data_IF_242107270276
#
_entry.id   IF_242107270276
#
_cell.length_a   1.000
_cell.length_b   1.000
_cell.length_c   1.000
_cell.angle_alpha   90.00
_cell.angle_beta   90.00
_cell.angle_gamma   90.00
#
_symmetry.space_group_name_H-M   'P 1'
#
loop_
_entity.id
_entity.type
_entity.pdbx_description
1 polymer ?
#
# COMPACT_ATOMS: atom_id res chain seq x y z
N UNK A 1 40.50 29.60 -3.27
CA UNK A 1 40.30 28.18 -2.51
C UNK A 1 39.22 28.13 -2.05
N UNK A 2 38.66 29.22 -1.27
CA UNK A 2 37.21 28.84 -0.64
C UNK A 2 36.16 29.05 -1.44
N UNK A 3 36.23 29.73 -2.84
CA UNK A 3 34.97 29.54 -3.92
C UNK A 3 34.90 28.42 -4.79
N UNK A 4 36.28 27.86 -5.05
CA UNK A 4 36.50 26.88 -6.13
C UNK A 4 36.27 25.73 -5.08
N UNK A 5 36.11 25.50 -3.56
CA UNK A 5 35.54 24.74 -3.29
C UNK A 5 34.00 24.31 -3.10
N UNK A 6 33.55 25.99 -2.85
CA UNK A 6 32.17 25.98 -2.83
C UNK A 6 31.50 25.53 -3.80
N UNK A 7 31.75 26.03 -5.41
CA UNK A 7 31.19 25.47 -6.35
C UNK A 7 31.72 24.20 -6.72
N UNK A 8 32.81 22.86 -6.54
CA UNK A 8 32.65 21.89 -6.68
C UNK A 8 31.71 20.81 -5.47
N UNK A 9 31.72 21.91 -4.38
CA UNK A 9 30.32 21.34 -3.75
C UNK A 9 29.20 21.45 -4.30
N UNK A 10 28.98 22.82 -4.55
CA UNK A 10 27.59 22.66 -5.24
C UNK A 10 27.23 21.80 -6.92
N UNK A 11 28.45 21.90 -7.55
CA UNK A 11 28.52 20.75 -8.70
C UNK A 11 28.06 19.26 -8.27
N UNK A 12 28.60 18.76 -6.93
CA UNK A 12 28.80 17.32 -6.83
C UNK A 12 27.51 17.16 -6.10
N UNK A 13 26.86 18.21 -5.38
CA UNK A 13 25.47 18.29 -5.11
C UNK A 13 24.13 18.05 -6.14
N UNK A 14 24.67 18.77 -7.15
CA UNK A 14 23.94 18.90 -8.45
C UNK A 14 23.41 17.64 -9.00
N UNK A 15 24.35 17.12 -8.91
CA UNK A 15 25.11 15.60 -9.87
C UNK A 15 24.31 14.55 -8.89
N UNK A 16 24.20 14.25 -7.55
CA UNK A 16 23.82 13.71 -6.88
C UNK A 16 22.14 13.70 -6.98
N UNK A 17 21.57 14.97 -7.55
CA UNK A 17 20.00 14.80 -7.63
C UNK A 17 19.62 14.25 -8.44
N UNK A 18 20.66 14.11 -9.64
CA UNK A 18 20.14 13.38 -10.79
C UNK A 18 20.36 11.81 -11.30
N UNK A 19 20.59 11.53 -10.19
CA UNK A 19 21.15 10.08 -10.08
C UNK A 19 19.91 9.43 -9.06
N UNK A 20 18.92 9.86 -8.22
CA UNK A 20 17.71 9.33 -7.51
C UNK A 20 17.13 8.72 -8.73
N UNK A 21 16.35 7.51 -8.57
CA UNK A 21 15.49 6.61 -8.94
C UNK A 21 14.03 7.44 -8.79
N UNK A 22 13.45 6.84 -9.99
CA UNK A 22 12.52 7.87 -10.83
C UNK A 22 11.40 6.53 -11.31
N UNK A 23 10.31 6.58 -10.68
CA UNK A 23 9.24 5.42 -10.66
C UNK A 23 7.75 6.60 -10.99
N UNK A 24 6.82 6.08 -11.56
CA UNK A 24 5.57 5.98 -11.85
C UNK A 24 4.42 4.71 -11.05
N UNK A 25 3.71 5.43 -10.01
CA UNK A 25 2.52 4.48 -9.42
C UNK A 25 1.53 4.78 -10.03
N UNK A 26 1.12 3.57 -10.85
CA UNK A 26 0.18 3.57 -11.74
C UNK A 26 -0.52 1.93 -11.86
N UNK A 27 -1.97 1.71 -11.93
CA UNK A 27 -2.15 0.88 -12.54
C UNK A 27 -3.19 0.51 -13.80
N UNK A 28 -3.51 -0.78 -14.38
CA UNK A 28 -4.33 -0.69 -15.71
C UNK A 28 -5.90 -1.10 -15.12
N UNK A 29 -6.88 -1.24 -16.21
CA UNK A 29 -7.81 -1.77 -15.86
C UNK A 29 -7.64 -3.23 -15.66
N UNK A 30 -6.78 -3.94 -15.70
CA UNK A 30 -6.91 -6.07 -15.04
C UNK A 30 -6.15 -5.87 -13.77
N UNK A 31 -5.20 -4.83 -13.21
CA UNK A 31 -4.71 -4.70 -12.11
C UNK A 31 -5.60 -3.78 -10.96
N UNK A 32 -6.88 -3.76 -11.16
CA UNK A 32 -7.59 -2.45 -9.81
C UNK A 32 -7.86 -2.94 -8.84
N UNK A 33 -7.58 -1.94 -8.18
CA UNK A 33 -7.88 -2.02 -6.30
C UNK A 33 -9.56 -2.29 -6.50
N UNK A 34 -9.59 -3.62 -5.74
CA UNK A 34 -10.90 -4.50 -5.52
C UNK A 34 -11.27 -4.24 -4.44
N UNK A 35 -12.46 -4.08 -3.59
CA UNK A 35 -13.28 -4.89 -2.53
C UNK A 35 -13.34 -6.55 -2.11
N UNK A 36 -12.86 -6.80 -1.40
CA UNK A 36 -12.87 -8.42 -1.47
C UNK A 36 -14.48 -9.09 -1.90
N UNK A 37 -14.27 -10.03 -2.21
CA UNK A 37 -15.29 -10.62 -2.70
C UNK A 37 -16.12 -11.41 -1.48
N UNK A 38 -15.40 -10.86 -0.36
CA UNK A 38 -16.11 -11.15 1.02
C UNK A 38 -16.66 -10.82 1.86
N UNK A 39 -18.11 -10.71 1.88
CA UNK A 39 -18.91 -9.00 2.21
C UNK A 39 -19.15 -9.29 3.85
N UNK A 40 -18.47 -10.28 4.50
CA UNK A 40 -18.10 -10.63 5.86
C UNK A 40 -16.73 -9.65 6.40
N UNK A 41 -15.86 -9.40 5.25
CA UNK A 41 -14.89 -8.87 6.00
C UNK A 41 -14.25 -7.24 4.85
N UNK A 42 -15.52 -6.82 5.14
CA UNK A 42 -15.99 -5.22 5.08
C UNK A 42 -16.70 -4.97 5.99
N UNK A 43 -16.44 -3.60 5.98
CA UNK A 43 -17.73 -2.63 7.08
C UNK A 43 -19.15 -3.15 6.28
N UNK A 44 -20.45 -3.17 7.26
CA UNK A 44 -21.02 -3.53 7.14
C UNK A 44 -22.13 -2.56 6.17
N UNK A 45 -21.61 -1.30 5.96
CA UNK A 45 -22.03 -0.44 5.24
C UNK A 45 -21.83 -0.84 3.59
N UNK A 46 -20.65 -1.05 3.67
CA UNK A 46 -19.69 -1.36 2.46
C UNK A 46 -19.80 -2.80 1.79
N UNK A 47 -20.50 -3.49 2.43
CA UNK A 47 -20.62 -5.15 1.94
C UNK A 47 -21.65 -5.38 0.58
N UNK A 48 -22.31 -4.25 0.42
CA UNK A 48 -23.10 -4.21 -1.46
C UNK A 48 -21.77 -4.30 -2.25
N UNK A 49 -20.84 -3.50 -2.18
CA UNK A 49 -19.62 -3.24 -2.68
C UNK A 49 -18.70 -4.31 -3.19
N UNK A 50 -18.82 -5.76 -2.15
CA UNK A 50 -18.02 -6.68 -2.29
C UNK A 50 -17.78 -6.86 -3.81
N UNK A 51 -16.15 -7.70 -3.85
CA UNK A 51 -15.58 -7.70 -5.59
C UNK A 51 -15.83 -6.32 -6.40
N UNK A 52 -16.54 -5.04 -6.04
CA UNK A 52 -16.27 -4.21 -6.85
C UNK A 52 -14.82 -3.44 -6.71
N UNK A 53 -14.21 -2.94 -7.83
CA UNK A 53 -13.88 -1.67 -7.95
C UNK A 53 -13.81 -0.50 -6.96
N UNK A 54 -12.77 -0.15 -6.43
CA UNK A 54 -12.94 0.99 -5.21
C UNK A 54 -13.52 2.16 -6.12
N UNK A 55 -14.75 2.74 -5.37
CA UNK A 55 -15.17 3.62 -5.89
C UNK A 55 -14.59 5.08 -6.30
N UNK A 56 -14.47 5.66 -6.74
CA UNK A 56 -13.22 6.98 -7.04
C UNK A 56 -14.09 8.21 -7.01
N UNK A 57 -15.43 8.13 -6.82
CA UNK A 57 -16.28 9.25 -7.17
C UNK A 57 -16.54 9.93 -5.79
N UNK A 58 -15.62 8.96 -4.62
CA UNK A 58 -16.08 9.58 -3.18
C UNK A 58 -15.31 8.35 -1.89
N UNK A 59 -15.54 8.62 -0.57
CA UNK A 59 -15.90 7.93 0.39
C UNK A 59 -16.72 6.47 -0.07
N UNK A 60 -16.22 5.21 0.65
CA UNK A 60 -16.91 4.34 1.09
C UNK A 60 -18.29 4.62 1.60
N UNK A 61 -19.00 3.91 1.29
CA UNK A 61 -20.80 4.27 1.85
C UNK A 61 -20.31 3.99 3.62
N UNK A 62 -19.02 3.56 4.19
CA UNK A 62 -18.74 3.68 5.80
C UNK A 62 -18.39 5.07 6.20
N UNK A 63 -18.04 6.15 4.67
CA UNK A 63 -16.91 6.95 4.68
C UNK A 63 -15.98 6.99 4.71
N UNK A 64 -15.23 5.90 5.23
CA UNK A 64 -13.72 5.50 4.88
C UNK A 64 -12.94 5.97 3.20
N UNK A 65 -12.37 6.45 3.27
CA UNK A 65 -11.44 7.50 2.59
C UNK A 65 -10.30 6.09 2.32
N UNK A 66 -9.65 4.95 1.26
CA UNK A 66 -8.69 4.46 1.17
C UNK A 66 -7.50 5.06 -0.14
N UNK A 67 -6.28 5.04 0.63
CA UNK A 67 -4.78 5.14 0.44
C UNK A 67 -4.46 3.90 -0.02
N UNK A 68 -3.29 4.58 -1.28
CA UNK A 68 -2.52 3.82 -2.18
C UNK A 68 -0.87 4.10 -1.86
N UNK A 69 0.00 3.38 -1.03
CA UNK A 69 1.12 3.52 -0.82
C UNK A 69 2.10 3.06 -1.49
N UNK A 70 3.28 3.48 -2.12
CA UNK A 70 4.12 2.98 -2.83
C UNK A 70 5.87 2.94 -1.82
N UNK A 71 6.03 1.45 -1.20
CA UNK A 71 7.17 1.81 -0.49
C UNK A 71 8.29 0.91 -1.82
N UNK A 72 9.55 1.26 -1.10
CA UNK A 72 10.67 0.84 -1.86
C UNK A 72 11.90 1.00 -0.93
N UNK A 73 12.57 0.40 -1.65
CA UNK A 73 14.19 -0.09 -0.63
C UNK A 73 15.06 -0.80 -1.68
N UNK A 74 16.37 -0.57 -1.30
CA UNK A 74 17.22 -1.64 -1.65
C UNK A 74 17.35 -3.18 -1.34
N UNK A 75 16.50 -3.38 -0.56
CA UNK A 75 16.18 -4.93 0.14
C UNK A 75 15.19 -4.84 0.22
N UNK A 76 14.37 -6.11 -0.04
CA UNK A 76 13.50 -7.33 0.36
C UNK A 76 12.59 -6.91 1.91
N UNK A 77 13.39 -6.83 2.49
CA UNK A 77 13.28 -6.46 4.10
C UNK A 77 13.10 -5.39 4.70
N UNK A 78 13.50 -4.21 3.95
CA UNK A 78 13.88 -2.72 4.20
C UNK A 78 12.96 -1.84 3.75
N UNK A 79 12.13 -1.74 3.15
CA UNK A 79 11.33 -0.94 2.61
C UNK A 79 10.62 0.22 3.31
N UNK A 80 10.96 1.52 2.77
CA UNK A 80 10.06 2.86 3.44
C UNK A 80 9.07 3.34 2.39
N UNK A 81 8.35 4.08 2.89
CA UNK A 81 7.32 4.87 2.14
C UNK A 81 8.29 5.91 1.21
N UNK A 82 7.46 5.79 0.23
CA UNK A 82 8.19 6.34 -0.99
C UNK A 82 6.91 7.73 -1.74
N UNK A 83 5.99 7.35 -1.71
CA UNK A 83 4.88 7.79 -2.08
C UNK A 83 3.47 7.57 -1.60
N UNK A 84 2.06 8.28 -1.52
CA UNK A 84 1.43 7.97 -0.93
C UNK A 84 -0.06 8.68 -1.61
N UNK A 85 -0.82 7.89 -2.05
CA UNK A 85 -2.22 9.18 -3.05
C UNK A 85 -3.63 8.47 -2.32
N UNK A 86 -4.50 9.65 -2.14
CA UNK A 86 -5.78 8.84 -1.99
C UNK A 86 -6.44 8.32 -3.33
N UNK A 87 -7.11 7.43 -2.76
CA UNK A 87 -7.97 6.70 -4.18
C UNK A 87 -9.24 7.41 -4.26
N UNK A 88 -10.25 7.60 -3.00
CA UNK A 88 -11.52 8.26 -3.16
C UNK A 88 -12.04 8.91 -1.70
N UNK A 89 -11.09 9.84 -2.20
CA UNK A 89 -11.37 11.55 -0.94
C UNK A 89 -12.47 11.90 -1.49
N UNK A 90 -13.18 12.87 -0.44
CA UNK A 90 -13.96 13.55 -0.59
C UNK A 90 -14.27 14.39 -1.64
N UNK A 91 -14.95 14.38 -2.67
CA UNK A 91 -14.99 15.31 -3.94
C UNK A 91 -14.31 14.32 -4.68
N UNK A 92 -13.94 12.98 -5.16
CA UNK A 92 -13.51 11.98 -5.49
C UNK A 92 -11.88 12.06 -5.81
N UNK A 93 -11.80 10.87 -6.42
CA UNK A 93 -10.39 10.89 -7.11
C UNK A 93 -9.73 11.04 -8.33
N UNK A 94 -8.33 10.83 -8.40
CA UNK A 94 -8.12 11.32 -9.83
C UNK A 94 -7.93 10.24 -10.55
N UNK A 95 -8.68 8.79 -10.17
CA UNK A 95 -8.12 7.65 -11.00
C UNK A 95 -8.72 8.22 -12.68
N UNK A 96 -8.98 7.09 -13.63
CA UNK A 96 -9.97 7.59 -14.89
C UNK A 96 -11.21 6.29 -14.82
N UNK A 97 -10.78 5.75 -13.91
CA UNK A 97 -11.95 4.36 -13.95
C UNK A 97 -11.84 4.08 -12.09
N UNK A 98 -13.11 3.74 -11.85
CA UNK A 98 -13.32 2.96 -10.35
C UNK A 98 -12.26 1.82 -10.11
N UNK A 99 -11.13 2.00 -9.04
CA UNK A 99 -9.84 0.86 -8.78
C UNK A 99 -8.56 1.34 -9.66
N UNK A 100 -9.11 2.42 -10.31
CA UNK A 100 -7.69 3.19 -10.48
C UNK A 100 -6.63 4.11 -9.81
N UNK A 101 -5.39 3.86 -9.24
CA UNK A 101 -4.83 5.54 -8.37
C UNK A 101 -4.40 6.55 -9.84
N UNK A 102 -4.29 7.81 -9.37
CA UNK A 102 -4.22 8.59 -10.18
C UNK A 102 -2.93 8.52 -10.12
N UNK A 103 -1.90 8.78 -11.87
CA UNK A 103 -0.78 8.66 -11.94
C UNK A 103 -0.05 9.77 -11.53
N UNK A 104 1.03 8.70 -10.41
CA UNK A 104 1.86 9.63 -10.06
C UNK A 104 3.35 9.53 -9.92
N UNK A 105 4.33 10.09 -10.34
CA UNK A 105 5.64 10.86 -10.19
C UNK A 105 6.08 10.71 -9.08
N UNK A 106 6.75 9.76 -8.77
CA UNK A 106 7.88 8.89 -7.92
C UNK A 106 9.15 9.60 -7.79
N UNK A 107 9.81 10.28 -7.53
CA UNK A 107 11.36 10.37 -6.63
C UNK A 107 12.02 9.56 -6.10
N UNK A 108 12.29 8.69 -6.01
CA UNK A 108 12.75 7.97 -5.02
C UNK A 108 13.79 8.36 -4.15
N UNK A 109 13.97 7.48 -2.68
CA UNK A 109 14.63 7.83 -1.86
C UNK A 109 16.35 7.27 -1.77
N UNK A 110 17.14 6.72 -2.98
CA UNK A 110 17.65 5.71 -3.56
C UNK A 110 17.99 5.99 -4.71
N UNK A 111 19.70 5.79 -5.79
CA UNK A 111 19.83 5.75 -6.65
C UNK A 111 18.82 4.99 -7.73
N UNK A 112 18.49 5.42 -9.18
CA UNK A 112 18.08 4.79 -10.04
C UNK A 112 19.52 3.86 -10.91
N UNK A 113 18.72 3.28 -11.62
CA UNK A 113 20.11 2.38 -12.90
C UNK A 113 20.26 1.04 -12.06
N UNK A 114 20.14 0.32 -10.56
CA UNK A 114 19.91 -0.66 -10.21
C UNK A 114 18.87 -1.35 -9.91
N UNK A 115 18.34 -2.61 -10.05
CA UNK A 115 17.37 -3.49 -9.11
C UNK A 115 17.10 -3.07 -7.83
N UNK A 116 16.22 -2.36 -7.93
CA UNK A 116 15.37 -2.39 -6.16
C UNK A 116 14.19 -2.97 -5.85
N UNK A 117 13.84 -3.54 -4.69
CA UNK A 117 12.62 -4.15 -4.51
C UNK A 117 11.68 -2.93 -3.92
N UNK A 118 9.96 -2.89 -4.41
CA UNK A 118 8.78 -2.52 -4.28
C UNK A 118 7.41 -3.14 -3.46
N UNK A 119 6.76 -2.87 -2.63
CA UNK A 119 5.57 -2.87 -2.42
C UNK A 119 4.53 -2.28 -2.28
N UNK A 120 3.34 -2.01 -3.00
CA UNK A 120 2.02 -1.93 -3.15
C UNK A 120 1.17 -2.18 -1.67
N UNK A 121 0.81 -1.18 -1.20
CA UNK A 121 -0.27 -0.94 -0.36
C UNK A 121 -1.19 -0.33 -0.29
N UNK A 122 -2.80 -0.99 -0.15
CA UNK A 122 -3.95 0.10 0.09
C UNK A 122 -4.10 -0.28 1.27
N UNK A 123 -5.06 1.06 1.69
CA UNK A 123 -5.10 1.29 3.22
C UNK A 123 -6.33 1.96 4.21
N UNK A 124 -7.12 1.89 4.86
CA UNK A 124 -7.67 3.12 5.90
C UNK A 124 -6.84 4.26 5.83
N UNK A 125 -6.79 5.30 4.96
CA UNK A 125 -6.19 7.07 5.17
C UNK A 125 -6.28 7.33 6.55
N UNK A 126 -7.55 6.85 7.69
CA UNK A 126 -7.33 7.55 8.98
C UNK A 126 -6.43 7.13 9.94
N UNK A 127 -5.62 5.82 9.16
CA UNK A 127 -4.53 5.61 9.87
C UNK A 127 -2.90 6.15 9.12
N UNK A 128 -2.02 6.43 9.95
CA UNK A 128 -0.80 7.07 9.15
C UNK A 128 0.20 5.75 8.57
N UNK A 129 -0.01 4.51 8.72
CA UNK A 129 0.57 3.67 8.33
C UNK A 129 -0.40 2.55 7.65
N UNK A 130 -0.46 1.28 6.60
CA UNK A 130 -1.00 0.10 6.37
C UNK A 130 -0.85 -0.42 7.95
N UNK A 131 0.27 -0.68 8.47
CA UNK A 131 0.41 -1.99 9.61
C UNK A 131 -0.73 -1.62 10.54
N UNK A 132 -0.95 0.26 11.08
CA UNK A 132 -1.96 0.41 12.07
C UNK A 132 -2.98 0.07 11.18
N UNK A 133 -3.57 0.45 9.75
CA UNK A 133 -4.46 -0.36 9.27
C UNK A 133 -5.26 -1.58 9.85
N UNK A 134 -3.91 -2.52 9.41
CA UNK A 134 -4.22 -3.87 10.03
C UNK A 134 -4.34 -4.03 11.02
N UNK A 135 -3.76 -3.74 12.19
CA UNK A 135 -4.01 -3.36 13.49
C UNK A 135 -5.60 -2.98 14.20
N UNK A 136 -5.70 -2.48 13.34
CA UNK A 136 -7.01 -1.56 14.08
C UNK A 136 -8.27 -2.87 13.92
N UNK A 137 -7.96 -3.68 12.75
CA UNK A 137 -9.12 -4.76 12.44
C UNK A 137 -11.10 -4.11 12.33
N UNK A 138 -11.49 -4.91 12.73
CA UNK A 138 -13.13 -4.16 12.48
C UNK A 138 -13.32 -3.82 13.36
N UNK A 139 -12.73 -2.63 14.00
CA UNK A 139 -13.18 -1.45 14.57
C UNK A 139 -14.42 -0.73 14.14
N UNK A 140 -15.62 -0.67 14.60
CA UNK A 140 -17.10 0.21 13.92
C UNK A 140 -16.71 0.87 13.99
N UNK A 141 -16.13 2.31 14.48
CA UNK A 141 -15.83 3.21 14.44
C UNK A 141 -14.71 4.08 13.10
N UNK A 142 -14.03 2.80 12.88
CA UNK A 142 -13.01 3.37 11.65
C UNK A 142 -12.41 1.93 11.53
N UNK A 143 -12.75 1.10 10.15
CA UNK A 143 -12.40 -0.25 9.88
C UNK A 143 -10.78 0.00 9.13
N UNK A 144 -10.21 -1.38 10.01
CA UNK A 144 -8.95 -1.29 9.60
C UNK A 144 -8.71 -2.07 8.10
N UNK A 145 -9.43 -1.36 6.88
CA UNK A 145 -9.18 -1.64 5.37
C UNK A 145 -7.45 -1.76 5.49
N UNK A 146 -7.16 -3.02 4.90
CA UNK A 146 -5.57 -3.35 3.85
C UNK A 146 -6.15 -4.16 2.97
N UNK A 147 -5.15 -3.96 2.33
CA UNK A 147 -4.28 -4.84 0.75
C UNK A 147 -2.94 -5.00 0.54
N UNK A 148 -2.41 -5.67 0.28
CA UNK A 148 -1.06 -5.62 -0.02
C UNK A 148 -0.74 -6.55 -1.15
N UNK A 149 0.24 -6.15 -2.46
CA UNK A 149 0.83 -6.75 -2.97
C UNK A 149 1.83 -7.52 -2.80
N UNK A 150 2.35 -8.50 -3.26
CA UNK A 150 3.88 -8.82 -3.38
C UNK A 150 4.96 -8.73 -3.95
N UNK A 151 5.95 -8.30 -2.70
CA UNK A 151 7.25 -7.66 -3.43
C UNK A 151 7.73 -7.74 -4.50
N UNK A 152 7.72 -7.16 -5.54
CA UNK A 152 8.30 -7.32 -6.44
C UNK A 152 9.83 -6.39 -7.21
N UNK A 153 10.64 -6.79 -7.85
CA UNK A 153 11.56 -6.20 -8.06
C UNK A 153 11.83 -5.18 -9.28
N UNK A 154 12.01 -4.06 -9.93
CA UNK A 154 12.40 -2.94 -10.70
C UNK A 154 13.74 -2.28 -10.85
N UNK A 155 13.88 -2.00 -11.68
CA UNK A 155 14.95 -1.00 -11.91
C UNK A 155 14.47 0.58 -12.54
N UNK A 156 14.26 1.31 -11.16
CA UNK A 156 14.07 2.96 -11.51
C UNK A 156 14.72 3.48 -12.23
N UNK A 157 13.98 4.37 -13.49
CA UNK A 157 15.24 4.97 -13.88
C UNK A 157 15.54 6.06 -13.75
N UNK A 158 16.16 6.76 -14.66
CA UNK A 158 16.93 8.11 -14.07
C UNK A 158 16.30 9.46 -14.63
N UNK A 159 15.09 8.90 -15.40
CA UNK A 159 14.18 9.82 -15.87
C UNK A 159 12.70 9.38 -15.89
N UNK A 160 11.45 10.69 -15.35
CA UNK A 160 10.31 9.67 -15.59
C UNK A 160 9.95 9.37 -17.04
N UNK A 161 9.31 8.37 -17.56
CA UNK A 161 9.38 7.91 -18.15
C UNK A 161 7.50 7.99 -18.00
N UNK A 162 6.87 7.99 -19.25
CA UNK A 162 5.01 8.45 -19.58
C UNK A 162 5.15 6.90 -20.04
N UNK A 163 5.06 5.62 -19.65
CA UNK A 163 5.10 4.50 -20.03
C UNK A 163 3.44 4.28 -20.47
N UNK A 164 2.94 3.91 -21.21
CA UNK A 164 1.75 3.47 -21.32
C UNK A 164 1.18 2.43 -20.06
N UNK A 165 0.81 2.60 -19.21
CA UNK A 165 0.57 1.34 -18.65
C UNK A 165 -0.10 -0.04 -19.47
N UNK A 166 0.89 -1.07 -19.92
CA UNK A 166 0.78 -1.99 -21.27
C UNK A 166 1.12 -3.30 -19.99
N UNK A 167 0.39 -4.18 -20.51
CA UNK A 167 0.23 -5.46 -19.91
C UNK A 167 1.52 -6.25 -20.49
N UNK A 168 2.67 -5.87 -21.21
CA UNK A 168 3.61 -6.24 -21.84
C UNK A 168 5.08 -5.36 -21.99
N UNK A 169 6.46 -5.71 -20.71
CA UNK A 169 6.94 -5.05 -20.44
C UNK A 169 7.60 -3.55 -20.08
N UNK A 170 8.08 -3.32 -19.25
CA UNK A 170 8.42 -2.24 -18.65
C UNK A 170 7.32 -1.94 -17.38
N UNK A 171 6.30 -2.41 -17.06
CA UNK A 171 5.57 -1.94 -16.24
C UNK A 171 5.75 -3.55 -15.17
N UNK A 172 5.59 -3.12 -13.85
CA UNK A 172 5.87 -3.61 -12.80
C UNK A 172 5.30 -5.28 -12.59
N UNK A 173 4.04 -5.11 -12.87
CA UNK A 173 2.76 -6.60 -13.00
C UNK A 173 2.99 -7.31 -14.21
N UNK A 174 3.46 -7.05 -14.92
CA UNK A 174 3.80 -8.18 -16.06
C UNK A 174 4.88 -8.80 -15.86
N UNK A 175 6.13 -8.46 -15.07
CA UNK A 175 7.20 -9.14 -14.75
C UNK A 175 7.05 -10.39 -13.81
N UNK A 176 6.12 -9.93 -12.96
CA UNK A 176 6.24 -11.26 -11.92
C UNK A 176 4.82 -11.90 -11.34
N UNK A 177 4.18 -11.89 -12.75
CA UNK A 177 3.07 -12.82 -13.31
C UNK A 177 1.70 -13.26 -12.13
N UNK A 178 1.42 -11.71 -11.85
CA UNK A 178 0.24 -11.52 -10.48
C UNK A 178 -0.10 -10.30 -10.61
N UNK A 179 -0.81 -9.91 -12.05
CA UNK A 179 -1.63 -9.16 -12.55
C UNK A 179 -3.04 -9.23 -12.19
N UNK A 180 -3.39 -9.53 -10.84
CA UNK A 180 -4.66 -9.92 -10.05
C UNK A 180 -5.07 -8.64 -9.30
N UNK A 181 -6.07 -8.16 -9.30
CA UNK A 181 -6.39 -6.99 -8.65
C UNK A 181 -5.50 -7.35 -7.07
N UNK A 182 -5.66 -5.50 -6.64
CA UNK A 182 -5.41 -5.91 -5.12
C UNK A 182 -6.16 -5.59 -4.24
N UNK A 183 -6.56 -7.29 -3.83
CA UNK A 183 -8.14 -6.86 -2.71
C UNK A 183 -7.67 -6.47 -1.83
N UNK A 184 -8.74 -5.43 -1.02
CA UNK A 184 -8.95 -4.57 0.05
C UNK A 184 -9.66 -4.97 1.05
N UNK A 185 -9.31 -5.62 2.09
CA UNK A 185 -10.55 -5.91 2.98
C UNK A 185 -10.03 -5.71 4.82
N UNK A 186 -11.31 -5.38 5.45
CA UNK A 186 -11.30 -5.34 6.44
C UNK A 186 -10.60 -6.60 7.62
N UNK A 187 -9.31 -6.20 8.28
CA UNK A 187 -8.82 -7.50 8.39
C UNK A 187 -9.65 -7.47 10.19
N UNK A 188 -10.33 -9.05 10.02
CA UNK A 188 -10.04 -10.11 11.54
C UNK A 188 -9.36 -10.12 12.30
N UNK A 189 -8.37 -8.89 12.97
CA UNK A 189 -7.79 -9.43 13.93
C UNK A 189 -8.42 -10.26 15.37
N UNK A 190 -7.79 -11.04 15.64
CA UNK A 190 -8.60 -11.74 16.92
C UNK A 190 -8.34 -11.02 18.11
N UNK A 191 -9.35 -10.40 18.26
CA UNK A 191 -9.20 -9.87 19.99
C UNK A 191 -8.26 -10.18 20.64
N UNK A 192 -7.17 -9.33 21.40
CA UNK A 192 -6.34 -9.78 22.21
C UNK A 192 -7.27 -10.45 23.98
N UNK A 193 -8.17 -10.45 24.15
CA UNK A 193 -9.23 -10.54 25.11
C UNK A 193 -9.43 -11.92 24.94
N UNK A 194 -9.29 -12.42 23.19
CA UNK A 194 -9.55 -14.17 22.87
C UNK A 194 -8.47 -14.95 23.31
N UNK A 195 -8.02 -14.54 23.54
CA UNK A 195 -6.26 -14.94 23.51
C UNK A 195 -6.14 -15.18 25.28
N UNK A 196 -6.36 -13.93 25.72
CA UNK A 196 -6.51 -13.82 26.86
C UNK A 196 -7.48 -14.89 27.93
N UNK A 197 -8.74 -14.80 27.43
CA UNK A 197 -10.03 -15.97 28.13
C UNK A 197 -9.54 -17.57 27.85
N UNK A 198 -8.38 -17.63 26.56
CA UNK A 198 -8.08 -18.82 26.25
C UNK A 198 -6.97 -19.17 27.10
N UNK A 199 -5.78 -18.83 27.40
CA UNK A 199 -5.37 -18.98 28.34
C UNK A 199 -5.56 -19.01 29.71
N UNK A 200 -5.99 -18.18 30.41
CA UNK A 200 -7.32 -18.23 31.56
C UNK A 200 -8.47 -19.14 32.01
N UNK A 201 -9.02 -20.14 30.68
CA UNK A 201 -8.93 -21.09 30.66
C UNK A 201 -8.27 -22.60 30.43
N UNK A 202 -6.99 -21.97 30.10
CA UNK A 202 -6.10 -23.36 30.48
C UNK A 202 -5.95 -23.09 31.21
N UNK A 203 -5.26 -22.05 32.23
CA UNK A 203 -4.56 -22.23 33.35
C UNK A 203 -6.30 -22.50 34.47
N UNK A 204 -6.96 -22.15 34.68
CA UNK A 204 -7.94 -22.79 35.34
C UNK A 204 -7.91 -24.55 35.09
N UNK A 205 -8.52 -24.79 34.30
CA UNK A 205 -8.31 -26.50 33.87
C UNK A 205 -7.41 -27.10 34.51
N UNK A 206 -5.69 -26.03 34.69
CA UNK A 206 -5.14 -27.11 35.12
C UNK A 206 -5.05 -26.28 36.77
N UNK A 207 -5.34 -25.61 37.08
CA UNK A 207 -5.32 -25.09 38.79
C UNK A 207 -6.60 -26.35 39.16
N UNK A 208 -7.49 -26.54 38.50
CA UNK A 208 -8.78 -28.03 39.06
C UNK A 208 -8.36 -28.80 39.06
N UNK A 209 -7.27 -29.55 37.93
CA UNK A 209 -6.96 -30.70 37.80
C UNK A 209 -5.88 -31.22 38.87
N UNK A 210 -5.36 -30.17 39.34
CA UNK A 210 -3.83 -30.80 40.37
C UNK A 210 -4.42 -30.70 41.59
N UNK A 211 -5.84 -30.55 41.93
CA UNK A 211 -6.80 -30.63 43.47
C UNK A 211 -7.19 -32.05 43.57
N UNK A 212 -6.77 -33.40 42.88
CA UNK A 212 -6.54 -34.89 43.34
C UNK A 212 -5.91 -35.13 43.61
#
# INVERSE_FOLDING_TARGET
>A
MKKTLLTLALVGASVAAFAQGKVTLANDSGSLYTLTNSPGALATPDAALAGAAVPISGPLPSGVVLEVGLYGGTSSTALALQSEVLINPQGGGGGAIDGEAPFTHVITTFAGGTVDYFQVFVWNSFYSTPQLSLAAGNNPANPGYYGANTIFQMTPGTSFAYPNVNSGGGTTWAAVGDENPLYVSVVVVPEPTTLALLGLGAAGMLIFRRRK
#
